data_IF_706432902013
#
_entry.id   IF_706432902013
#
_cell.length_a   1.000
_cell.length_b   1.000
_cell.length_c   1.000
_cell.angle_alpha   90.00
_cell.angle_beta   90.00
_cell.angle_gamma   90.00
#
_symmetry.space_group_name_H-M   'P 1'
#
loop_
_entity.id
_entity.type
_entity.pdbx_description
1 polymer ?
#
# COMPACT_ATOMS: atom_id res chain seq x y z
N UNK A 1 -13.06 0.78 -7.01
CA UNK A 1 -12.24 1.00 -7.81
C UNK A 1 -12.14 2.15 -9.02
N UNK A 2 -11.49 3.03 -8.95
CA UNK A 2 -11.34 4.39 -9.57
C UNK A 2 -10.45 4.23 -11.51
N UNK A 3 -10.74 3.87 -11.76
CA UNK A 3 -9.49 3.19 -13.24
C UNK A 3 -9.32 4.85 -13.67
N UNK A 4 -8.13 5.00 -13.84
CA UNK A 4 -7.68 5.94 -14.19
C UNK A 4 -7.49 5.54 -15.96
N UNK A 5 -8.45 6.16 -16.81
CA UNK A 5 -8.62 6.02 -18.03
C UNK A 5 -7.64 5.84 -19.13
N UNK A 6 -6.58 6.83 -18.68
CA UNK A 6 -5.34 6.95 -19.17
C UNK A 6 -3.95 6.36 -19.57
N UNK A 7 -4.26 5.52 -17.92
CA UNK A 7 -2.93 5.03 -17.53
C UNK A 7 -3.19 3.53 -17.28
N UNK A 8 -4.06 3.02 -17.27
CA UNK A 8 -4.32 1.41 -16.51
C UNK A 8 -4.21 1.22 -14.96
N UNK A 9 -4.26 1.78 -14.30
CA UNK A 9 -3.91 1.76 -13.15
C UNK A 9 -5.39 1.93 -12.22
N UNK A 10 -5.47 0.53 -11.02
CA UNK A 10 -6.54 1.09 -10.44
C UNK A 10 -6.40 1.68 -8.74
N UNK A 11 -6.94 2.71 -8.98
CA UNK A 11 -6.84 3.12 -7.55
C UNK A 11 -8.02 3.10 -6.70
N UNK A 12 -7.47 2.66 -4.95
CA UNK A 12 -8.73 2.28 -3.99
C UNK A 12 -7.68 2.97 -2.78
N UNK A 13 -8.29 3.42 -2.14
CA UNK A 13 -8.21 3.88 -0.86
C UNK A 13 -8.48 2.27 0.15
N UNK A 14 -7.63 2.06 0.86
CA UNK A 14 -7.12 0.78 1.65
C UNK A 14 -7.28 0.86 2.84
N UNK A 15 -6.60 2.53 3.43
CA UNK A 15 -7.06 2.57 4.68
C UNK A 15 -7.70 3.65 4.64
N UNK A 16 -9.34 4.24 5.11
CA UNK A 16 -9.74 5.52 5.49
C UNK A 16 -9.05 6.79 6.06
N UNK A 17 -9.08 7.78 5.61
CA UNK A 17 -8.66 8.60 6.51
C UNK A 17 -9.34 8.71 7.52
N UNK A 18 -9.14 8.36 8.93
CA UNK A 18 -9.66 7.98 10.45
C UNK A 18 -8.27 8.52 11.42
N UNK A 19 -8.65 8.90 12.83
CA UNK A 19 -8.00 9.33 13.64
C UNK A 19 -8.07 7.74 14.48
N UNK A 20 -7.32 7.54 14.44
CA UNK A 20 -6.76 5.91 15.48
C UNK A 20 -5.61 6.26 16.60
N UNK A 21 -5.87 5.45 17.81
CA UNK A 21 -5.10 5.29 18.50
C UNK A 21 -4.08 4.56 18.33
N UNK A 22 -3.50 4.34 19.35
CA UNK A 22 -1.99 3.42 19.48
C UNK A 22 -2.20 2.59 19.42
N UNK A 23 -1.50 1.27 18.01
CA UNK A 23 -1.97 -0.14 17.57
C UNK A 23 -1.41 -0.23 16.70
N UNK A 24 -1.72 -1.74 15.81
CA UNK A 24 -1.79 -2.30 14.93
C UNK A 24 -2.62 -2.03 14.29
N UNK A 25 -3.22 -1.89 12.81
CA UNK A 25 -3.87 -1.67 12.11
C UNK A 25 -3.74 -2.11 10.83
N UNK A 26 -4.19 -3.02 10.00
CA UNK A 26 -4.15 -3.83 8.53
C UNK A 26 -5.12 -2.94 7.69
N UNK A 27 -4.41 -2.33 6.39
CA UNK A 27 -5.10 -2.09 5.54
C UNK A 27 -5.82 -3.60 4.88
N UNK A 28 -6.96 -2.89 3.79
CA UNK A 28 -7.49 -3.67 2.82
C UNK A 28 -6.47 -4.30 2.10
N UNK A 29 -6.32 -5.77 1.89
CA UNK A 29 -5.50 -6.59 1.03
C UNK A 29 -5.75 -5.64 -0.17
N UNK A 30 -4.89 -5.82 -1.36
CA UNK A 30 -5.08 -5.49 -2.77
C UNK A 30 -4.99 -7.09 -3.47
N UNK A 31 -5.54 -7.27 -4.11
CA UNK A 31 -5.29 -8.53 -5.40
C UNK A 31 -4.58 -8.11 -6.67
N UNK A 32 -3.39 -8.98 -6.54
CA UNK A 32 -3.07 -8.47 -7.57
C UNK A 32 -2.61 -9.71 -8.69
N UNK A 33 -4.09 -10.58 -8.63
CA UNK A 33 -3.75 -11.32 -9.78
C UNK A 33 -4.13 -10.68 -11.20
N UNK A 34 -4.48 -9.63 -11.46
CA UNK A 34 -4.21 -8.99 -12.66
C UNK A 34 -3.42 -7.51 -12.75
N UNK A 35 -2.78 -7.24 -11.43
CA UNK A 35 -1.69 -6.35 -11.84
C UNK A 35 -0.39 -6.88 -11.45
N UNK A 36 0.81 -6.21 -12.42
CA UNK A 36 2.28 -6.90 -12.29
C UNK A 36 2.80 -5.43 -10.78
N UNK A 37 1.98 -5.04 -10.55
CA UNK A 37 2.89 -3.73 -9.44
C UNK A 37 1.97 -3.13 -8.61
N UNK A 38 2.51 -2.87 -7.62
CA UNK A 38 1.57 -1.86 -6.90
C UNK A 38 2.17 -1.24 -6.10
N UNK A 39 1.90 0.43 -5.80
CA UNK A 39 2.19 1.38 -4.47
C UNK A 39 1.13 1.69 -3.45
N UNK A 40 1.69 1.60 -1.92
CA UNK A 40 0.90 2.16 -1.30
C UNK A 40 1.26 3.57 -0.84
N UNK A 41 0.33 4.94 -1.31
CA UNK A 41 0.87 6.02 -0.91
C UNK A 41 0.13 6.25 0.67
N UNK A 42 1.22 6.25 1.60
CA UNK A 42 0.40 6.81 3.02
C UNK A 42 0.72 7.89 2.76
N UNK A 43 -0.05 8.59 3.88
CA UNK A 43 -0.55 10.17 4.36
C UNK A 43 -0.97 10.17 5.64
N UNK A 44 -0.10 10.79 6.82
CA UNK A 44 -0.19 11.15 8.17
C UNK A 44 -0.61 12.25 8.15
N UNK A 45 -1.41 13.06 8.09
CA UNK A 45 -2.33 14.46 8.36
C UNK A 45 -1.84 14.81 9.63
N UNK A 46 -2.17 13.75 10.98
CA UNK A 46 -1.72 14.38 12.45
C UNK A 46 -0.55 13.09 12.91
N UNK A 47 0.59 13.40 13.40
CA UNK A 47 1.42 12.89 14.19
C UNK A 47 1.60 12.42 15.53
N UNK A 48 1.88 11.55 16.03
CA UNK A 48 1.77 11.55 17.90
C UNK A 48 3.37 11.01 18.08
N UNK A 49 3.39 9.88 18.49
CA UNK A 49 4.80 9.10 19.14
C UNK A 49 5.48 8.61 18.03
N UNK A 50 4.75 7.71 17.02
CA UNK A 50 5.63 6.89 16.26
C UNK A 50 4.19 6.27 15.31
N UNK A 51 5.00 6.32 13.84
CA UNK A 51 3.93 5.45 12.61
C UNK A 51 5.29 4.67 11.84
N UNK A 52 4.94 3.54 11.90
CA UNK A 52 5.31 2.52 11.28
C UNK A 52 4.66 1.53 10.35
N UNK A 53 4.74 1.43 8.70
CA UNK A 53 4.04 0.46 7.93
C UNK A 53 5.03 -0.24 7.62
N UNK A 54 4.91 -1.54 7.82
CA UNK A 54 5.45 -3.07 6.98
C UNK A 54 4.38 -3.72 6.18
N UNK A 55 5.03 -3.66 5.01
CA UNK A 55 4.55 -4.40 3.40
C UNK A 55 4.40 -6.19 4.27
N UNK A 56 3.08 -6.97 3.67
CA UNK A 56 2.81 -7.96 3.97
C UNK A 56 2.27 -8.84 3.10
N UNK A 57 2.74 -9.87 2.68
CA UNK A 57 2.45 -10.89 1.21
C UNK A 57 1.05 -11.40 1.82
N UNK A 58 0.82 -12.35 0.94
CA UNK A 58 -0.44 -13.21 1.16
C UNK A 58 -0.99 -14.49 0.28
N UNK A 59 -0.70 -15.68 -0.20
CA UNK A 59 -1.11 -16.15 -1.12
C UNK A 59 -2.36 -16.99 -1.24
N UNK A 60 -3.42 -16.16 -0.02
CA UNK A 60 -5.30 -16.75 0.29
C UNK A 60 -5.42 -15.83 0.85
N UNK A 61 -5.11 -14.78 0.96
CA UNK A 61 -5.93 -13.27 2.25
C UNK A 61 -5.89 -13.89 3.27
N UNK A 62 -5.35 -14.77 4.21
CA UNK A 62 -5.82 -15.25 5.38
C UNK A 62 -4.19 -15.42 6.25
N UNK A 63 -3.44 -16.26 5.64
CA UNK A 63 -2.34 -16.05 6.18
C UNK A 63 -1.33 -15.09 5.76
N UNK A 64 -0.47 -14.43 6.54
CA UNK A 64 0.01 -12.86 6.37
C UNK A 64 1.87 -13.31 6.64
N UNK A 65 2.48 -13.09 5.56
CA UNK A 65 4.11 -12.69 6.76
C UNK A 65 4.37 -11.26 5.94
N UNK A 66 5.33 -10.80 6.75
CA UNK A 66 5.78 -9.83 6.43
C UNK A 66 7.36 -9.85 5.74
N UNK A 67 6.91 -9.16 4.70
CA UNK A 67 8.19 -8.44 3.37
C UNK A 67 9.73 -9.04 4.42
N UNK A 68 10.70 -9.96 3.33
CA UNK A 68 11.65 -10.18 3.83
C UNK A 68 12.46 -9.25 3.28
N UNK A 69 13.58 -8.85 4.20
CA UNK A 69 14.56 -7.50 3.88
C UNK A 69 15.13 -7.39 2.35
N UNK A 70 15.18 -8.89 1.77
CA UNK A 70 16.35 -9.22 0.36
C UNK A 70 15.66 -9.53 -0.45
N UNK A 71 16.11 -9.33 -1.69
CA UNK A 71 15.61 -10.23 -2.86
C UNK A 71 14.52 -9.58 -4.19
N UNK A 72 13.07 -9.20 -3.78
CA UNK A 72 12.25 -8.40 -4.87
C UNK A 72 12.46 -7.18 -5.24
N UNK A 73 13.39 -6.11 -4.21
CA UNK A 73 13.47 -4.93 -5.16
C UNK A 73 11.87 -4.07 -4.43
N UNK A 74 11.27 -4.31 -3.57
CA UNK A 74 10.11 -3.98 -2.63
C UNK A 74 10.61 -3.59 -1.66
N UNK A 75 9.81 -1.66 -1.04
CA UNK A 75 9.67 -1.42 -0.07
C UNK A 75 9.65 -2.34 1.00
N UNK A 76 10.02 -2.51 2.07
CA UNK A 76 9.81 -3.47 3.19
C UNK A 76 8.89 -2.42 3.92
N UNK A 77 9.75 -1.77 4.15
CA UNK A 77 8.84 -0.81 5.73
C UNK A 77 8.97 0.28 4.84
N UNK A 78 7.95 1.36 6.13
CA UNK A 78 8.46 3.34 5.58
C UNK A 78 7.76 3.53 7.47
N UNK A 79 9.07 4.44 7.86
CA UNK A 79 8.58 4.79 9.07
C UNK A 79 8.24 6.41 8.92
N UNK A 80 7.40 7.18 10.08
CA UNK A 80 7.11 8.61 9.46
C UNK A 80 7.66 9.35 11.01
N UNK A 81 8.57 9.92 11.06
CA UNK A 81 8.76 10.47 12.34
C UNK A 81 8.07 11.78 13.00
N UNK A 82 7.33 12.45 11.80
CA UNK A 82 6.32 13.66 11.63
C UNK A 82 5.01 13.25 10.82
N UNK A 83 4.26 14.35 10.80
CA UNK A 83 3.35 14.44 9.80
C UNK A 83 3.68 15.03 8.58
N UNK A 84 3.33 13.89 7.75
CA UNK A 84 4.03 13.65 6.05
C UNK A 84 3.34 12.94 5.34
N UNK A 85 3.98 12.02 4.74
CA UNK A 85 3.87 11.06 3.70
C UNK A 85 5.21 10.28 3.40
N UNK A 86 4.72 8.83 3.65
CA UNK A 86 5.54 7.66 2.96
C UNK A 86 4.80 6.75 1.25
N UNK A 87 6.21 5.99 1.10
CA UNK A 87 5.70 5.56 -0.26
C UNK A 87 6.31 4.14 0.13
N UNK A 88 5.20 3.05 -0.08
CA UNK A 88 5.78 1.76 -0.25
C UNK A 88 5.54 1.19 -1.83
N UNK A 89 6.73 0.67 -2.64
CA UNK A 89 6.98 0.47 -3.55
C UNK A 89 7.04 -0.98 -3.99
N UNK A 90 5.90 -2.03 -4.67
CA UNK A 90 5.76 -3.21 -4.82
C UNK A 90 6.31 -3.72 -6.16
N UNK A 91 7.34 -3.43 -7.02
CA UNK A 91 7.66 -3.13 -8.38
C UNK A 91 7.45 -5.38 -8.88
N UNK A 92 7.63 -5.75 -7.52
CA UNK A 92 7.95 -7.36 -7.52
C UNK A 92 6.82 -8.02 -6.65
N UNK A 93 5.41 -8.32 -6.60
CA UNK A 93 4.51 -8.67 -5.56
C UNK A 93 5.13 -10.08 -5.72
N UNK A 94 5.32 -10.71 -4.44
CA UNK A 94 6.04 -11.79 -3.42
C UNK A 94 4.71 -13.15 -3.88
N UNK A 95 3.46 -12.54 -3.69
CA UNK A 95 2.18 -13.62 -3.53
C UNK A 95 0.86 -13.05 -3.99
N UNK A 96 0.07 -13.39 -4.19
CA UNK A 96 -1.35 -13.03 -4.70
C UNK A 96 -1.76 -11.30 -4.51
N UNK A 97 -2.35 -11.58 -3.20
CA UNK A 97 -2.13 -10.52 -1.95
C UNK A 97 -1.38 -9.47 -1.76
N UNK A 98 -1.12 -8.33 -1.45
CA UNK A 98 -0.29 -7.43 -0.73
C UNK A 98 -1.02 -6.57 0.29
N UNK A 99 -0.64 -6.13 1.35
CA UNK A 99 -1.50 -5.35 2.24
C UNK A 99 -0.28 -4.46 3.46
N UNK A 100 -0.56 -3.51 3.86
CA UNK A 100 0.37 -2.85 4.85
C UNK A 100 -0.05 -3.54 6.61
N UNK A 101 0.85 -3.51 7.20
CA UNK A 101 0.48 -3.73 8.62
C UNK A 101 0.93 -2.30 9.26
N UNK A 102 0.06 -1.34 9.61
CA UNK A 102 0.73 0.00 10.33
C UNK A 102 0.63 -0.27 11.83
N UNK A 103 1.63 -0.01 12.89
CA UNK A 103 1.65 0.25 14.15
C UNK A 103 1.88 1.82 13.94
N UNK A 104 1.10 1.70 15.04
CA UNK A 104 0.95 3.74 15.26
C UNK A 104 1.15 3.47 17.10
N UNK A 105 2.36 4.18 17.49
CA UNK A 105 2.67 4.80 19.46
C UNK A 105 1.97 5.60 19.45
N UNK A 106 0.69 6.15 18.52
CA UNK A 106 0.09 7.22 19.48
C UNK A 106 -0.93 7.14 18.49
N UNK A 107 -1.95 8.42 18.79
CA UNK A 107 -2.69 8.82 18.44
C UNK A 107 -2.73 9.33 16.89
N UNK A 108 -2.82 8.89 15.59
CA UNK A 108 -2.25 9.13 14.19
C UNK A 108 -3.71 9.75 13.11
N UNK A 109 -3.52 10.67 13.06
CA UNK A 109 -5.02 10.77 11.66
C UNK A 109 -4.12 10.14 10.20
N UNK A 110 -4.15 9.13 9.53
CA UNK A 110 -3.54 8.48 8.49
C UNK A 110 -4.72 8.01 7.19
N UNK A 111 -4.05 7.88 6.61
CA UNK A 111 -5.05 7.31 4.62
C UNK A 111 -3.72 6.30 4.57
N UNK A 112 -3.80 5.49 3.79
CA UNK A 112 -3.47 4.47 2.83
C UNK A 112 -4.21 4.64 1.46
N UNK A 113 -3.66 4.97 0.42
CA UNK A 113 -4.20 4.67 -0.78
C UNK A 113 -2.97 3.74 -1.47
N UNK A 114 -4.09 2.77 -2.60
CA UNK A 114 -2.95 1.70 -3.43
C UNK A 114 -3.34 2.30 -4.29
N UNK A 115 -2.23 2.08 -5.20
CA UNK A 115 -2.45 2.35 -6.89
C UNK A 115 -1.67 1.10 -7.41
N UNK A 116 -2.16 0.24 -8.37
CA UNK A 116 -1.97 -1.23 -8.92
C UNK A 116 -2.01 -0.94 -10.45
N UNK A 117 -1.41 -1.85 -11.34
CA UNK A 117 -1.80 -1.65 -12.36
C UNK A 117 -0.29 -2.46 -13.09
N UNK A 118 -0.25 -2.26 -14.38
CA UNK A 118 1.16 -2.92 -15.08
C UNK A 118 2.49 -2.18 -14.75
N UNK A 119 3.75 -2.77 -14.87
CA UNK A 119 4.58 -2.13 -14.82
C UNK A 119 5.31 -0.93 -15.64
N UNK A 120 4.58 -0.55 -16.37
CA UNK A 120 4.35 0.38 -17.37
C UNK A 120 3.13 0.83 -17.88
N UNK A 121 2.79 2.36 -17.92
CA UNK A 121 1.73 2.53 -18.81
C UNK A 121 1.84 2.70 -20.11
N UNK A 122 0.69 2.09 -20.31
CA UNK A 122 0.44 1.79 -21.73
C UNK A 122 -0.98 2.59 -22.53
N UNK A 123 -0.76 3.75 -23.55
CA UNK A 123 -1.74 4.27 -24.04
C UNK A 123 -2.49 3.08 -24.34
N UNK A 124 -3.98 3.58 -23.81
CA UNK A 124 -4.81 2.29 -24.33
C UNK A 124 -4.78 2.78 -25.80
N UNK A 125 -4.95 1.46 -26.94
CA UNK A 125 -5.03 1.40 -28.36
C UNK A 125 -6.38 2.07 -28.16
N UNK A 126 -6.47 3.68 -29.11
CA UNK A 126 -7.37 4.25 -29.70
C UNK A 126 -8.56 3.04 -30.18
N UNK A 127 -9.62 3.30 -29.45
CA UNK A 127 -10.85 1.87 -30.24
C UNK A 127 -11.08 2.41 -31.56
N UNK A 128 -10.15 1.50 -32.43
CA UNK A 128 -10.96 1.64 -33.74
C UNK A 128 -12.71 1.52 -34.16
#
# INVERSE_FOLDING_TARGET
MKNDPSSNYDIVDVLDAKSRTAGTVYTAAVDLVTADCTAFLISCGTWDTSFEATLQYSDDNSAWTDEPDTEAGNTVSATLTEAGSALIKVPNPRARYSRLKVVLGGTCVASVTAVSGPLLSVDAPDAA
#
